data_IF_144421685304
#
_entry.id   IF_144421685304
#
_cell.length_a   1.000
_cell.length_b   1.000
_cell.length_c   1.000
_cell.angle_alpha   90.00
_cell.angle_beta   90.00
_cell.angle_gamma   90.00
#
_symmetry.space_group_name_H-M   'P 1'
#
loop_
_entity.id
_entity.type
_entity.pdbx_description
1 polymer ?
#
# COMPACT_ATOMS: atom_id res chain seq x y z
N UNK A 1 -14.68 32.53 17.78
CA UNK A 1 -15.48 31.42 16.75
C UNK A 1 -15.83 30.22 17.59
N UNK A 2 -17.29 30.60 17.80
CA UNK A 2 -17.30 29.35 18.60
C UNK A 2 -18.38 28.20 17.96
N UNK A 3 -18.16 27.24 18.10
CA UNK A 3 -18.24 25.94 17.09
C UNK A 3 -19.37 25.50 17.73
N UNK A 4 -20.70 25.34 17.41
CA UNK A 4 -21.65 24.44 17.77
C UNK A 4 -21.20 23.24 17.46
N UNK A 5 -21.49 21.93 18.24
CA UNK A 5 -22.05 20.80 17.88
C UNK A 5 -23.09 19.98 18.18
N UNK A 6 -23.77 20.21 17.28
CA UNK A 6 -25.08 19.21 17.48
C UNK A 6 -25.47 17.88 17.95
N UNK A 7 -25.98 17.63 18.40
CA UNK A 7 -25.91 16.28 19.10
C UNK A 7 -26.86 15.25 18.39
N UNK A 8 -26.02 14.33 17.41
CA UNK A 8 -27.25 13.93 16.39
C UNK A 8 -27.28 12.40 17.58
N UNK A 9 -28.56 12.28 17.71
CA UNK A 9 -29.06 11.19 18.63
C UNK A 9 -29.44 10.06 17.56
N UNK A 10 -28.63 8.77 17.05
CA UNK A 10 -29.27 7.70 15.89
C UNK A 10 -30.19 6.99 16.89
N UNK A 11 -31.78 6.96 16.74
CA UNK A 11 -32.32 6.10 17.57
C UNK A 11 -32.15 4.70 16.53
N UNK A 12 -31.51 3.60 16.91
CA UNK A 12 -31.12 2.28 16.88
C UNK A 12 -32.82 1.81 16.48
N UNK A 13 -33.56 1.17 15.21
CA UNK A 13 -34.07 0.39 15.00
C UNK A 13 -34.05 -0.89 15.14
N UNK A 14 -34.47 -2.41 15.57
CA UNK A 14 -33.76 -3.07 15.63
C UNK A 14 -33.38 -4.22 14.26
N UNK A 15 -31.91 -4.64 14.59
CA UNK A 15 -31.64 -4.85 13.31
C UNK A 15 -32.68 -6.02 12.67
N UNK A 16 -33.28 -5.64 11.04
CA UNK A 16 -33.75 -6.70 10.58
C UNK A 16 -32.85 -7.62 9.87
N UNK A 17 -32.44 -8.74 9.97
CA UNK A 17 -31.65 -10.37 9.39
C UNK A 17 -32.44 -9.83 8.32
N UNK A 18 -31.99 -9.62 7.39
CA UNK A 18 -31.75 -9.44 5.80
C UNK A 18 -30.57 -10.82 5.22
N UNK A 19 -31.27 -11.59 4.97
CA UNK A 19 -30.37 -12.59 4.29
C UNK A 19 -29.84 -12.16 3.29
N UNK A 20 -28.49 -11.95 3.49
CA UNK A 20 -28.04 -11.33 2.78
C UNK A 20 -27.02 -12.78 1.95
N UNK A 21 -27.70 -12.63 0.39
CA UNK A 21 -26.88 -13.68 -0.46
C UNK A 21 -25.97 -13.48 -0.96
N UNK A 22 -25.13 -13.69 -0.11
CA UNK A 22 -22.98 -13.51 0.62
C UNK A 22 -22.79 -14.48 -0.04
N UNK A 23 -22.44 -15.33 -0.81
CA UNK A 23 -21.63 -16.20 -1.10
C UNK A 23 -20.38 -15.92 -1.06
N UNK A 24 -19.65 -16.54 0.19
CA UNK A 24 -18.35 -16.42 0.47
C UNK A 24 -17.67 -17.07 -0.79
N UNK A 25 -16.84 -15.77 -1.14
CA UNK A 25 -16.48 -16.27 -2.33
C UNK A 25 -14.98 -17.54 -1.82
N UNK A 26 -14.85 -18.24 -2.60
CA UNK A 26 -13.59 -19.36 -2.62
C UNK A 26 -12.50 -18.60 -1.78
N UNK A 27 -11.85 -19.86 -0.84
CA UNK A 27 -11.56 -18.96 0.85
C UNK A 27 -10.16 -18.75 -0.31
N UNK A 28 -9.41 -18.73 -1.89
CA UNK A 28 -8.19 -18.04 -2.24
C UNK A 28 -8.62 -16.81 -2.40
N UNK A 29 -8.16 -15.64 -1.66
CA UNK A 29 -8.34 -14.35 -1.64
C UNK A 29 -7.40 -14.13 -3.32
N UNK A 30 -8.19 -13.34 -3.84
CA UNK A 30 -8.08 -12.56 -5.25
C UNK A 30 -7.33 -11.35 -4.47
N UNK A 31 -6.00 -11.48 -5.51
CA UNK A 31 -4.94 -10.28 -5.24
C UNK A 31 -4.73 -9.74 -6.21
N UNK A 32 -4.94 -8.05 -6.64
CA UNK A 32 -4.83 -7.74 -7.67
C UNK A 32 -3.16 -7.61 -7.89
N UNK A 33 -2.78 -7.64 -8.76
CA UNK A 33 -1.19 -7.86 -8.93
C UNK A 33 -0.95 -7.05 -10.55
N UNK A 34 -0.28 -5.97 -10.47
CA UNK A 34 0.41 -5.70 -11.61
C UNK A 34 1.61 -6.04 -11.95
N UNK A 35 1.85 -6.26 -12.89
CA UNK A 35 3.12 -6.58 -13.99
C UNK A 35 3.57 -5.16 -14.26
N UNK A 36 4.50 -4.55 -13.67
CA UNK A 36 5.19 -3.37 -14.10
C UNK A 36 6.88 -3.65 -14.54
N UNK A 37 7.47 -2.75 -15.22
CA UNK A 37 8.88 -2.64 -15.62
C UNK A 37 9.31 -1.59 -15.27
N UNK A 38 10.76 -1.68 -15.14
CA UNK A 38 11.63 -0.83 -15.01
C UNK A 38 12.61 -0.66 -15.98
N UNK A 39 14.13 0.03 -15.93
CA UNK A 39 14.93 -0.02 -16.92
C UNK A 39 16.15 -1.54 -17.12
N UNK A 40 15.67 -1.92 -15.59
CA UNK A 40 16.54 -2.93 -15.27
C UNK A 40 15.80 -4.28 -14.81
N UNK A 41 14.88 -4.44 -15.10
CA UNK A 41 13.70 -5.41 -14.98
C UNK A 41 12.69 -5.43 -15.70
N UNK A 42 12.29 -6.71 -16.89
CA UNK A 42 11.08 -6.10 -17.49
C UNK A 42 10.06 -6.94 -16.82
N UNK A 43 10.04 -7.56 -15.75
CA UNK A 43 8.83 -8.25 -14.60
C UNK A 43 9.27 -8.11 -13.01
N UNK A 44 8.32 -7.14 -12.67
CA UNK A 44 8.19 -6.73 -11.50
C UNK A 44 6.88 -7.08 -11.00
N UNK A 45 6.36 -7.54 -9.44
CA UNK A 45 5.23 -7.51 -8.98
C UNK A 45 4.80 -6.63 -7.93
N UNK A 46 3.91 -5.64 -8.69
CA UNK A 46 3.75 -4.74 -7.80
C UNK A 46 2.04 -5.34 -7.27
N UNK A 47 1.99 -4.81 -5.70
CA UNK A 47 0.63 -5.11 -5.35
C UNK A 47 -0.24 -4.22 -5.16
N UNK A 48 -1.84 -3.74 -5.53
CA UNK A 48 -2.54 -2.93 -5.68
C UNK A 48 -3.18 -3.33 -4.29
N UNK A 49 -2.84 -2.47 -3.05
CA UNK A 49 -3.28 -2.56 -1.84
C UNK A 49 -3.99 -1.39 -0.87
N UNK A 50 -5.66 -1.47 -0.90
CA UNK A 50 -6.16 0.20 -0.93
C UNK A 50 -6.57 0.45 0.95
N UNK A 51 -5.97 -1.05 1.36
CA UNK A 51 -5.78 -0.63 2.91
C UNK A 51 -4.39 -0.52 3.13
N UNK A 52 -3.52 0.13 2.53
CA UNK A 52 -1.83 0.42 2.48
C UNK A 52 -1.77 1.89 2.49
N UNK A 53 -1.70 2.51 3.78
CA UNK A 53 -1.44 4.00 3.81
C UNK A 53 -0.23 4.52 3.11
N UNK A 54 0.74 3.68 2.27
CA UNK A 54 1.64 4.59 2.05
C UNK A 54 2.04 3.71 0.74
N UNK A 55 2.95 4.12 -0.39
CA UNK A 55 3.75 3.23 -0.91
C UNK A 55 4.73 3.07 -0.81
N UNK A 56 5.04 1.49 -0.86
CA UNK A 56 6.04 0.30 -0.09
C UNK A 56 6.91 0.09 -1.53
N UNK A 57 8.24 -0.10 -1.02
CA UNK A 57 8.96 -0.88 -2.16
C UNK A 57 10.03 -1.60 -1.20
N UNK A 58 10.18 -2.98 -1.84
CA UNK A 58 11.13 -4.11 -1.59
C UNK A 58 12.50 -3.29 -1.27
N UNK A 59 12.83 -3.56 -0.07
CA UNK A 59 14.63 -3.31 -0.09
C UNK A 59 15.26 -4.37 -0.68
N UNK A 60 14.53 -5.79 -0.81
CA UNK A 60 16.08 -6.22 -1.98
C UNK A 60 15.45 -6.32 -3.43
N UNK A 61 14.32 -5.97 -3.30
CA UNK A 61 13.95 -5.11 -5.30
C UNK A 61 14.98 -4.15 -5.39
N UNK A 62 15.41 -3.17 -4.76
CA UNK A 62 15.85 -1.83 -5.06
C UNK A 62 17.24 -1.95 -6.27
N UNK A 63 17.60 -2.85 -6.09
CA UNK A 63 18.54 -3.26 -7.70
C UNK A 63 17.69 -3.15 -8.80
N UNK A 64 17.11 -3.88 -8.63
CA UNK A 64 15.79 -4.58 -10.40
C UNK A 64 15.49 -2.74 -10.63
N UNK A 65 15.99 -1.95 -9.52
CA UNK A 65 14.56 -0.28 -10.12
C UNK A 65 15.87 0.64 -9.97
N UNK A 66 15.23 1.37 -11.04
CA UNK A 66 16.10 3.12 -11.37
C UNK A 66 14.99 3.62 -10.21
N UNK A 67 16.36 4.20 -8.90
CA UNK A 67 15.76 4.97 -8.15
C UNK A 67 16.75 5.94 -8.00
N UNK A 68 16.42 7.06 -7.26
CA UNK A 68 16.91 8.16 -6.41
C UNK A 68 16.92 8.10 -5.06
N UNK A 69 17.14 8.15 -3.86
CA UNK A 69 17.60 8.41 -2.76
C UNK A 69 16.59 9.50 -2.27
N UNK A 70 15.55 9.92 -1.83
CA UNK A 70 15.28 11.05 -1.52
C UNK A 70 15.89 11.77 0.07
N UNK A 71 15.92 13.06 -0.24
CA UNK A 71 16.79 13.62 1.25
C UNK A 71 15.18 13.44 1.90
N UNK A 72 15.35 13.05 3.17
CA UNK A 72 14.28 13.49 3.73
C UNK A 72 14.66 13.29 5.33
N UNK A 73 13.98 14.46 6.59
CA UNK A 73 14.64 14.13 8.10
C UNK A 73 14.40 12.82 8.09
N UNK A 74 15.09 12.34 9.73
CA UNK A 74 15.93 11.12 10.09
C UNK A 74 14.93 11.05 11.00
N UNK A 75 13.89 9.67 10.71
CA UNK A 75 12.83 9.61 11.37
C UNK A 75 12.57 8.09 11.53
N UNK A 76 11.95 7.91 12.52
CA UNK A 76 11.88 6.15 12.97
C UNK A 76 10.41 6.09 12.65
N UNK A 77 10.07 4.97 11.00
CA UNK A 77 8.44 5.03 10.61
C UNK A 77 8.45 3.21 11.41
N UNK A 78 7.24 3.45 12.16
CA UNK A 78 6.73 2.13 13.05
C UNK A 78 5.12 1.59 12.06
N UNK A 79 5.80 0.54 11.18
CA UNK A 79 4.59 0.09 10.18
C UNK A 79 4.16 -1.79 10.71
N UNK A 80 2.28 -1.30 10.74
CA UNK A 80 1.99 -2.41 10.63
C UNK A 80 1.49 -3.47 9.74
N UNK A 81 2.16 -4.56 9.58
CA UNK A 81 2.14 -5.51 8.89
C UNK A 81 0.81 -6.43 8.23
N UNK A 82 0.31 -7.16 7.23
CA UNK A 82 -0.86 -7.36 7.38
C UNK A 82 -0.64 -9.04 7.75
N UNK A 83 0.24 -9.19 8.21
CA UNK A 83 0.21 -10.29 9.21
C UNK A 83 0.25 -9.90 10.77
N UNK A 84 -0.37 -8.56 11.12
CA UNK A 84 -0.34 -8.34 12.65
C UNK A 84 0.92 -7.72 12.91
N UNK A 85 1.98 -7.62 13.10
CA UNK A 85 3.20 -7.60 12.94
C UNK A 85 3.87 -6.45 12.72
N UNK A 86 4.26 -5.33 13.76
CA UNK A 86 4.75 -4.17 14.17
C UNK A 86 6.49 -4.15 13.65
N UNK A 87 7.00 -3.42 12.57
CA UNK A 87 8.33 -3.34 12.18
C UNK A 87 8.35 -1.80 12.29
N UNK A 88 9.36 -1.46 13.26
CA UNK A 88 9.85 -0.47 13.46
C UNK A 88 11.35 -0.05 12.66
N UNK A 89 11.83 1.05 11.58
CA UNK A 89 12.37 0.83 10.67
C UNK A 89 13.23 2.44 10.82
N UNK A 90 14.01 2.87 10.42
CA UNK A 90 14.76 4.20 9.94
C UNK A 90 14.17 4.23 8.68
N UNK A 91 13.25 5.55 8.34
CA UNK A 91 12.37 6.48 7.58
C UNK A 91 13.40 6.27 6.01
N UNK A 92 13.15 5.51 5.42
CA UNK A 92 13.91 5.56 4.00
C UNK A 92 13.49 5.89 2.82
N UNK A 93 13.16 6.91 1.84
CA UNK A 93 12.24 7.64 0.95
C UNK A 93 13.02 7.26 -0.35
N UNK A 94 12.63 6.65 -1.42
CA UNK A 94 13.92 6.93 -2.84
C UNK A 94 12.43 7.24 -3.55
N UNK A 95 12.92 7.72 -4.87
CA UNK A 95 11.88 8.07 -5.87
C UNK A 95 12.31 6.98 -6.84
N UNK A 96 11.15 6.26 -7.39
CA UNK A 96 11.47 4.78 -8.31
C UNK A 96 10.89 5.47 -9.17
N UNK A 97 11.57 5.02 -10.76
CA UNK A 97 10.90 5.09 -12.09
C UNK A 97 10.75 3.43 -12.55
N UNK A 98 9.30 3.64 -12.83
CA UNK A 98 8.60 2.09 -13.79
C UNK A 98 7.59 2.68 -14.40
N UNK A 99 7.49 1.69 -15.50
CA UNK A 99 6.17 1.30 -15.98
C UNK A 99 5.46 0.68 -16.58
N UNK A 100 4.17 0.40 -16.89
CA UNK A 100 3.20 -0.20 -16.67
C UNK A 100 2.14 0.36 -18.35
N UNK A 101 2.51 -0.70 -19.05
CA UNK A 101 1.67 -0.40 -20.12
C UNK A 101 2.70 0.28 -21.20
N UNK A 102 2.63 1.89 -21.64
CA UNK A 102 2.77 2.67 -22.61
C UNK A 102 3.40 3.71 -21.82
N UNK A 103 2.70 3.74 -20.09
CA UNK A 103 3.28 5.30 -19.49
C UNK A 103 4.63 5.07 -18.39
N UNK A 104 5.21 5.92 -18.23
CA UNK A 104 6.56 5.80 -17.25
C UNK A 104 5.69 6.68 -15.86
N UNK A 105 6.04 6.19 -14.69
CA UNK A 105 5.96 6.73 -13.39
C UNK A 105 7.07 7.28 -12.75
N UNK A 106 7.07 8.37 -11.80
CA UNK A 106 8.27 8.66 -11.11
C UNK A 106 7.27 8.70 -10.21
N UNK A 107 7.39 7.92 -8.92
CA UNK A 107 7.38 8.27 -7.40
C UNK A 107 8.03 7.86 -6.87
N UNK A 108 7.65 8.67 -5.04
CA UNK A 108 8.26 8.19 -4.09
C UNK A 108 7.70 7.28 -3.38
N UNK A 109 8.55 6.46 -2.43
CA UNK A 109 8.29 5.10 -2.00
C UNK A 109 9.22 4.86 -0.71
N UNK A 110 8.46 4.32 0.42
CA UNK A 110 9.42 4.56 1.20
C UNK A 110 10.04 2.70 1.32
N UNK A 111 10.68 2.24 1.57
CA UNK A 111 11.90 1.31 1.22
C UNK A 111 11.66 0.72 3.05
N UNK A 112 11.14 -0.67 2.87
CA UNK A 112 10.67 -1.76 3.93
C UNK A 112 11.00 -3.03 3.47
N UNK A 113 11.63 -3.66 4.34
CA UNK A 113 11.84 -5.51 4.49
C UNK A 113 10.40 -6.34 4.31
N UNK A 114 9.91 -6.16 3.25
CA UNK A 114 8.99 -7.10 2.73
C UNK A 114 9.15 -8.50 2.90
N UNK A 115 7.93 -9.60 2.51
CA UNK A 115 8.56 -10.73 1.69
C UNK A 115 8.79 -11.05 0.59
N UNK A 116 8.72 -12.06 -0.03
CA UNK A 116 9.41 -12.19 -1.53
C UNK A 116 8.42 -12.05 -2.42
N UNK A 117 6.84 -12.14 -2.45
CA UNK A 117 6.08 -12.28 -2.89
C UNK A 117 5.89 -10.92 -4.00
N UNK A 118 6.24 -9.79 -3.22
CA UNK A 118 5.84 -8.34 -3.92
C UNK A 118 7.09 -7.85 -4.12
N UNK A 119 7.49 -7.15 -5.00
CA UNK A 119 8.21 -5.90 -4.87
C UNK A 119 7.93 -4.73 -4.87
N UNK A 120 6.86 -4.44 -5.06
CA UNK A 120 5.93 -3.19 -4.99
C UNK A 120 4.77 -3.21 -4.30
N UNK A 121 4.33 -1.76 -3.07
CA UNK A 121 2.83 -2.28 -2.77
C UNK A 121 2.01 -0.51 -3.65
N UNK A 122 1.17 -0.37 -4.38
CA UNK A 122 0.70 0.59 -4.46
C UNK A 122 -0.64 0.71 -3.57
N UNK A 123 -0.10 2.11 -2.76
CA UNK A 123 -1.60 2.47 -2.03
C UNK A 123 -2.23 3.73 -2.78
N UNK A 124 -3.57 3.50 -2.29
CA UNK A 124 -4.87 4.48 -2.38
C UNK A 124 -4.56 5.80 -2.34
N UNK A 125 -3.77 6.02 -2.15
CA UNK A 125 -3.37 7.67 -1.42
C UNK A 125 -3.92 8.62 -2.78
N UNK A 126 -5.06 8.88 -2.58
CA UNK A 126 -5.41 10.03 -3.67
C UNK A 126 -4.81 11.51 -3.32
#
# INVERSE_FOLDING_TARGET
MRVYNGHATLKTAAPSERNSHYKKPDDKPNLVILKIRSKRENSLRALVDSGALNNFVRQQSLPKLNFENVNTPRSVLEVRLATGATVRTEKRVVRVRFSYKHRVFAENRIVLDLDDKFDLVLACTA
#
